data_IF_028699955630
#
_entry.id   IF_028699955630
#
_cell.length_a   1.000
_cell.length_b   1.000
_cell.length_c   1.000
_cell.angle_alpha   90.00
_cell.angle_beta   90.00
_cell.angle_gamma   90.00
#
_symmetry.space_group_name_H-M   'P 1'
#
loop_
_entity.id
_entity.type
_entity.pdbx_description
1 polymer ?
#
# COMPACT_ATOMS: atom_id res chain seq x y z
N UNK A 1 52.14 -22.64 -8.07
CA UNK A 1 53.25 -21.32 -8.25
C UNK A 1 53.31 -20.15 -7.53
N UNK A 2 54.13 -19.78 -7.28
CA UNK A 2 54.26 -18.22 -6.37
C UNK A 2 55.23 -17.41 -7.23
N UNK A 3 54.93 -16.27 -7.15
CA UNK A 3 55.18 -15.10 -8.57
C UNK A 3 55.01 -14.11 -8.39
N UNK A 4 55.91 -12.86 -8.55
CA UNK A 4 55.93 -11.57 -8.54
C UNK A 4 54.71 -10.91 -9.50
N UNK A 5 55.32 -11.76 -10.52
CA UNK A 5 54.44 -11.30 -12.06
C UNK A 5 54.15 -12.46 -12.38
N UNK A 6 52.78 -13.13 -12.76
CA UNK A 6 52.79 -14.83 -13.45
C UNK A 6 51.99 -14.26 -15.19
N UNK A 7 52.27 -14.40 -16.11
CA UNK A 7 51.71 -14.35 -17.05
C UNK A 7 51.65 -15.67 -17.92
N UNK A 8 50.30 -16.16 -18.39
CA UNK A 8 49.89 -17.64 -18.47
C UNK A 8 48.83 -17.24 -19.93
N UNK A 9 49.60 -17.53 -21.01
CA UNK A 9 49.89 -17.18 -22.87
C UNK A 9 49.13 -18.80 -23.02
N UNK A 10 48.62 -18.68 -24.35
CA UNK A 10 48.12 -19.87 -24.38
C UNK A 10 46.90 -20.82 -24.15
N UNK A 11 46.41 -21.99 -24.47
CA UNK A 11 45.70 -22.56 -23.51
C UNK A 11 46.82 -23.57 -22.61
N UNK A 12 46.13 -23.38 -21.05
CA UNK A 12 47.13 -24.03 -19.60
C UNK A 12 46.49 -24.65 -18.88
N UNK A 13 46.80 -25.54 -18.46
CA UNK A 13 46.21 -26.60 -17.31
C UNK A 13 47.43 -25.96 -15.97
N UNK A 14 46.73 -25.44 -15.38
CA UNK A 14 47.51 -25.01 -13.77
C UNK A 14 47.26 -26.11 -12.99
N UNK A 15 47.49 -27.30 -12.19
CA UNK A 15 47.05 -28.45 -11.41
C UNK A 15 47.00 -27.82 -9.35
N UNK A 16 48.03 -27.37 -9.74
CA UNK A 16 48.24 -26.58 -8.53
C UNK A 16 48.33 -25.29 -7.89
N UNK A 17 47.90 -24.70 -6.73
CA UNK A 17 47.49 -22.84 -6.38
C UNK A 17 48.45 -22.11 -6.92
N UNK A 18 47.75 -21.01 -7.25
CA UNK A 18 48.39 -19.66 -7.57
C UNK A 18 48.82 -18.61 -6.78
N UNK A 19 49.74 -18.30 -6.62
CA UNK A 19 49.84 -16.91 -5.91
C UNK A 19 50.38 -15.76 -6.73
N UNK A 20 50.23 -15.03 -6.83
CA UNK A 20 50.85 -13.91 -7.91
C UNK A 20 50.78 -12.85 -7.14
N UNK A 21 51.69 -11.71 -7.03
CA UNK A 21 51.20 -10.37 -7.20
C UNK A 21 50.65 -9.62 -8.08
N UNK A 22 50.98 -9.98 -9.67
CA UNK A 22 50.21 -10.26 -10.56
C UNK A 22 49.77 -10.84 -11.33
N UNK A 23 48.81 -11.15 -12.14
CA UNK A 23 48.45 -12.49 -13.16
C UNK A 23 47.83 -11.98 -13.89
N UNK A 24 47.93 -12.30 -15.22
CA UNK A 24 47.99 -11.95 -16.49
C UNK A 24 47.60 -13.18 -17.24
N UNK A 25 45.97 -13.81 -18.18
CA UNK A 25 45.64 -14.57 -18.44
C UNK A 25 45.35 -14.28 -19.45
N UNK A 26 45.71 -14.50 -21.11
CA UNK A 26 45.23 -14.42 -22.36
C UNK A 26 44.72 -15.78 -22.95
N UNK A 27 45.43 -16.71 -22.69
CA UNK A 27 44.86 -17.90 -23.53
C UNK A 27 44.14 -18.32 -22.15
N UNK A 28 43.22 -19.66 -23.17
CA UNK A 28 41.87 -20.40 -22.45
C UNK A 28 42.48 -21.57 -21.26
N UNK A 29 42.12 -21.39 -19.97
CA UNK A 29 42.74 -21.55 -19.01
C UNK A 29 42.13 -22.35 -17.52
N UNK A 30 42.93 -23.59 -17.48
CA UNK A 30 42.22 -24.12 -16.21
C UNK A 30 42.91 -24.34 -14.63
N UNK A 31 42.94 -23.50 -13.52
CA UNK A 31 43.45 -23.34 -12.80
C UNK A 31 42.70 -24.25 -11.33
N UNK A 32 42.97 -25.14 -11.44
CA UNK A 32 42.36 -26.04 -10.62
C UNK A 32 42.59 -26.20 -9.23
N UNK A 33 43.98 -25.22 -8.60
CA UNK A 33 44.38 -24.95 -7.24
C UNK A 33 43.70 -23.62 -7.16
N UNK A 34 43.51 -22.82 -5.73
CA UNK A 34 43.45 -22.07 -5.09
C UNK A 34 44.14 -20.78 -5.89
N UNK A 35 43.52 -19.58 -6.66
CA UNK A 35 44.14 -18.60 -7.52
C UNK A 35 43.94 -17.09 -6.17
N UNK A 36 45.22 -16.98 -5.82
CA UNK A 36 45.43 -15.26 -5.18
C UNK A 36 45.86 -14.86 -6.20
N UNK A 37 45.63 -13.31 -6.12
CA UNK A 37 46.06 -12.81 -7.30
C UNK A 37 46.13 -10.54 -6.62
N UNK A 38 47.49 -10.04 -6.91
CA UNK A 38 47.47 -8.83 -6.03
C UNK A 38 46.67 -8.18 -7.25
N UNK A 39 47.06 -7.97 -8.74
CA UNK A 39 46.04 -7.64 -9.61
C UNK A 39 45.73 -9.05 -10.95
N UNK A 40 44.53 -8.82 -11.43
CA UNK A 40 43.82 -10.07 -11.83
C UNK A 40 43.69 -9.30 -13.13
N UNK A 41 44.47 -9.58 -14.67
CA UNK A 41 43.61 -9.08 -15.88
C UNK A 41 43.19 -10.96 -16.53
N UNK A 42 41.92 -11.01 -16.57
CA UNK A 42 42.15 -11.82 -17.48
C UNK A 42 40.97 -11.65 -18.93
N UNK A 43 41.74 -11.81 -20.10
CA UNK A 43 41.02 -11.74 -21.38
C UNK A 43 40.62 -13.09 -22.37
N UNK A 44 41.22 -14.29 -21.51
CA UNK A 44 40.69 -15.54 -21.67
C UNK A 44 39.50 -16.23 -21.67
N UNK A 45 39.22 -17.37 -21.79
CA UNK A 45 37.88 -18.34 -20.79
C UNK A 45 39.36 -19.01 -19.91
N UNK A 46 38.86 -18.60 -18.41
CA UNK A 46 39.27 -19.09 -17.50
C UNK A 46 38.61 -19.87 -16.07
N UNK A 47 38.51 -20.51 -16.05
CA UNK A 47 37.61 -21.51 -14.91
C UNK A 47 39.10 -21.95 -13.89
N UNK A 48 38.22 -21.46 -12.92
CA UNK A 48 39.15 -21.01 -11.64
C UNK A 48 38.35 -22.51 -10.73
N UNK A 49 38.73 -23.28 -10.85
CA UNK A 49 37.93 -24.67 -9.88
C UNK A 49 38.45 -24.86 -8.53
N UNK A 50 39.10 -23.55 -8.19
CA UNK A 50 39.07 -23.52 -6.22
C UNK A 50 38.69 -22.48 -5.92
N UNK A 51 39.35 -21.70 -5.00
CA UNK A 51 38.52 -20.38 -4.86
C UNK A 51 39.50 -19.37 -5.09
N UNK A 52 38.62 -17.94 -5.71
CA UNK A 52 39.22 -17.03 -6.58
C UNK A 52 39.94 -15.70 -5.78
N UNK A 53 40.62 -15.24 -4.90
CA UNK A 53 40.75 -13.80 -4.62
C UNK A 53 41.68 -12.81 -5.12
N UNK A 54 40.64 -11.64 -4.97
CA UNK A 54 41.40 -10.71 -6.20
C UNK A 54 41.66 -9.48 -5.33
N UNK A 55 42.88 -8.82 -4.35
CA UNK A 55 42.94 -7.60 -4.04
C UNK A 55 42.98 -6.62 -4.38
N UNK A 56 43.82 -6.63 -5.54
CA UNK A 56 43.44 -5.31 -6.00
C UNK A 56 42.87 -4.84 -7.64
N UNK A 57 42.76 -4.33 -8.33
CA UNK A 57 42.60 -3.54 -9.25
C UNK A 57 42.56 -4.50 -10.06
N UNK A 58 41.46 -4.66 -11.08
CA UNK A 58 41.17 -5.66 -11.74
C UNK A 58 39.85 -6.08 -13.05
N UNK A 59 40.63 -6.21 -14.07
CA UNK A 59 39.42 -6.41 -14.97
C UNK A 59 38.93 -7.99 -15.30
N UNK A 60 37.91 -8.35 -15.10
CA UNK A 60 37.95 -9.75 -15.87
C UNK A 60 37.11 -9.71 -17.06
N UNK A 61 37.28 -10.05 -18.20
CA UNK A 61 36.66 -9.68 -19.85
C UNK A 61 35.98 -10.94 -19.82
N UNK A 62 36.22 -12.31 -19.40
CA UNK A 62 35.98 -13.42 -19.23
C UNK A 62 34.83 -13.68 -18.00
N UNK A 63 33.55 -14.40 -18.61
CA UNK A 63 32.67 -15.28 -17.37
C UNK A 63 33.84 -15.95 -16.26
N UNK A 64 33.42 -15.39 -14.92
CA UNK A 64 34.17 -15.84 -13.86
C UNK A 64 33.43 -17.30 -13.41
N UNK A 65 33.82 -18.63 -12.90
CA UNK A 65 33.46 -20.02 -12.07
C UNK A 65 34.26 -19.86 -11.43
N UNK A 66 33.73 -19.78 -10.08
CA UNK A 66 34.71 -20.05 -9.09
C UNK A 66 33.97 -21.10 -7.68
N UNK A 67 34.96 -21.61 -6.93
CA UNK A 67 34.37 -22.07 -5.60
C UNK A 67 33.63 -21.23 -4.86
N UNK A 68 34.58 -20.43 -4.15
CA UNK A 68 34.17 -18.65 -3.67
C UNK A 68 35.08 -18.00 -4.49
N UNK A 69 34.86 -16.67 -4.50
CA UNK A 69 34.87 -15.57 -5.22
C UNK A 69 34.94 -14.30 -4.25
N UNK A 70 36.73 -14.02 -4.17
CA UNK A 70 36.77 -12.19 -3.05
C UNK A 70 37.20 -11.55 -3.71
N UNK A 71 36.20 -10.09 -3.55
CA UNK A 71 36.74 -9.27 -4.78
C UNK A 71 37.27 -8.26 -3.88
N UNK A 72 38.27 -7.86 -3.42
CA UNK A 72 38.61 -6.63 -2.39
C UNK A 72 39.10 -5.53 -2.90
N UNK A 73 39.92 -5.54 -3.66
CA UNK A 73 39.92 -4.66 -4.95
C UNK A 73 38.78 -4.20 -5.94
N UNK A 74 39.01 -2.64 -6.42
CA UNK A 74 37.93 -1.94 -7.03
C UNK A 74 37.96 -2.72 -8.34
N UNK A 75 37.25 -3.73 -9.03
CA UNK A 75 37.55 -4.28 -9.98
C UNK A 75 35.83 -4.67 -11.20
N UNK A 76 36.03 -4.91 -12.23
CA UNK A 76 35.17 -5.07 -13.24
C UNK A 76 34.93 -6.46 -13.75
N UNK A 77 33.94 -7.04 -13.87
CA UNK A 77 33.47 -7.89 -14.41
C UNK A 77 32.19 -7.94 -15.39
N UNK A 78 33.25 -8.23 -16.67
CA UNK A 78 32.13 -7.54 -17.60
C UNK A 78 30.95 -8.35 -17.89
N UNK A 79 31.24 -9.69 -18.08
CA UNK A 79 30.63 -11.02 -18.34
C UNK A 79 30.12 -11.45 -16.81
N UNK A 80 29.37 -12.75 -16.96
CA UNK A 80 28.53 -13.30 -15.65
C UNK A 80 29.54 -14.17 -14.74
N UNK A 81 29.11 -14.04 -13.05
CA UNK A 81 29.30 -15.02 -12.45
C UNK A 81 28.73 -15.74 -11.70
N UNK A 82 29.57 -16.80 -11.99
CA UNK A 82 28.93 -18.25 -10.89
C UNK A 82 29.73 -19.00 -10.27
N UNK A 83 29.30 -18.46 -8.59
CA UNK A 83 30.42 -18.86 -7.66
C UNK A 83 29.15 -19.63 -6.50
N UNK A 84 30.21 -20.57 -5.69
CA UNK A 84 29.29 -21.06 -4.56
C UNK A 84 28.95 -19.91 -3.29
N UNK A 85 30.39 -19.37 -3.27
CA UNK A 85 29.91 -18.12 -2.47
C UNK A 85 30.49 -16.74 -3.28
N UNK A 86 30.17 -15.55 -3.23
CA UNK A 86 30.95 -14.24 -3.43
C UNK A 86 30.38 -13.27 -2.64
N UNK A 87 32.03 -12.92 -2.81
CA UNK A 87 32.34 -11.45 -1.65
C UNK A 87 32.78 -10.70 -2.16
N UNK A 88 31.82 -9.41 -2.38
CA UNK A 88 32.36 -7.86 -2.78
C UNK A 88 32.81 -7.22 -1.71
N UNK A 89 34.17 -6.77 -1.50
CA UNK A 89 34.31 -5.47 -0.81
C UNK A 89 35.09 -4.39 -0.96
N UNK A 90 35.35 -4.54 -2.27
CA UNK A 90 35.62 -3.75 -2.93
C UNK A 90 34.76 -2.92 -4.08
N UNK A 91 35.31 -1.64 -4.24
CA UNK A 91 33.78 -1.10 -4.82
C UNK A 91 34.00 -1.67 -6.61
N UNK A 92 32.71 -2.05 -7.04
CA UNK A 92 32.97 -3.05 -8.13
C UNK A 92 31.67 -2.91 -9.16
N UNK A 93 31.96 -3.55 -10.31
CA UNK A 93 30.93 -3.43 -11.27
C UNK A 93 31.17 -4.65 -12.02
N UNK A 94 29.44 -5.29 -11.89
CA UNK A 94 29.34 -6.84 -12.22
C UNK A 94 28.12 -6.44 -13.70
N UNK A 95 29.03 -6.42 -14.67
CA UNK A 95 27.94 -5.89 -16.02
C UNK A 95 27.00 -7.27 -16.19
N UNK A 96 27.78 -8.59 -15.56
CA UNK A 96 26.42 -10.00 -16.37
C UNK A 96 25.41 -10.32 -14.94
N UNK A 97 25.41 -11.20 -15.62
CA UNK A 97 24.35 -11.98 -14.04
C UNK A 97 24.98 -12.56 -13.51
N UNK A 98 24.53 -12.54 -11.84
CA UNK A 98 25.39 -12.89 -10.88
C UNK A 98 24.43 -14.05 -10.45
N UNK A 99 25.14 -15.54 -10.23
CA UNK A 99 24.49 -16.41 -9.64
C UNK A 99 25.23 -17.21 -8.55
N UNK A 100 25.05 -16.84 -7.22
CA UNK A 100 25.65 -17.24 -6.21
C UNK A 100 24.71 -18.44 -5.30
N UNK A 101 25.37 -18.90 -4.49
CA UNK A 101 24.93 -19.44 -2.89
C UNK A 101 24.60 -18.54 -2.17
N UNK A 102 26.23 -17.47 -1.63
CA UNK A 102 25.83 -16.71 -1.16
C UNK A 102 26.81 -15.76 -2.16
N UNK A 103 26.00 -14.24 -1.58
CA UNK A 103 26.24 -13.23 -1.94
C UNK A 103 26.75 -11.73 -1.10
N UNK A 104 27.65 -11.90 -0.70
CA UNK A 104 27.68 -9.95 0.47
C UNK A 104 28.46 -9.34 -0.20
N UNK A 105 27.99 -8.14 -0.81
CA UNK A 105 28.17 -6.64 -1.04
C UNK A 105 28.69 -5.90 0.34
N UNK A 106 29.71 -5.63 0.70
CA UNK A 106 30.02 -4.74 1.09
C UNK A 106 30.74 -3.23 1.11
N UNK A 107 30.94 -3.48 -0.48
CA UNK A 107 31.88 -2.03 -1.26
C UNK A 107 30.60 -1.81 -1.73
N UNK A 108 31.07 0.04 -2.29
CA UNK A 108 29.91 0.22 -3.53
C UNK A 108 29.42 -0.91 -4.50
N UNK A 109 28.67 -1.26 -4.84
CA UNK A 109 28.67 -1.70 -5.99
C UNK A 109 27.37 -1.36 -7.23
N UNK A 110 27.09 -1.39 -8.29
CA UNK A 110 26.82 -1.81 -9.36
C UNK A 110 26.41 -3.50 -10.16
N UNK A 111 25.21 -3.96 -9.71
CA UNK A 111 24.66 -4.78 -10.14
C UNK A 111 23.81 -5.09 -11.62
N UNK A 112 23.94 -5.39 -12.67
CA UNK A 112 23.17 -4.88 -13.78
C UNK A 112 21.94 -5.52 -14.25
N UNK A 113 22.62 -6.79 -14.73
CA UNK A 113 21.26 -7.81 -15.50
C UNK A 113 21.14 -8.55 -14.85
N UNK A 114 21.05 -8.91 -13.18
CA UNK A 114 20.17 -9.43 -12.40
C UNK A 114 21.04 -10.60 -11.55
N UNK A 115 20.45 -10.91 -10.19
CA UNK A 115 21.56 -11.57 -9.14
C UNK A 115 20.64 -12.68 -8.80
N UNK A 116 20.88 -13.60 -9.17
CA UNK A 116 20.45 -15.24 -7.97
C UNK A 116 21.00 -15.97 -7.08
N UNK A 117 20.52 -15.58 -6.01
CA UNK A 117 21.45 -16.26 -5.03
C UNK A 117 20.65 -16.88 -3.79
N UNK A 118 21.49 -18.35 -2.83
CA UNK A 118 20.85 -18.37 -1.47
C UNK A 118 20.58 -17.28 -0.34
N UNK A 119 21.65 -16.49 -0.41
CA UNK A 119 21.16 -16.04 0.34
C UNK A 119 22.43 -14.03 -0.07
N UNK A 120 21.19 -13.02 -0.13
CA UNK A 120 21.61 -11.94 -0.54
C UNK A 120 22.13 -10.49 0.45
N UNK A 121 23.27 -9.78 0.60
CA UNK A 121 23.23 -9.18 2.03
C UNK A 121 24.26 -8.22 1.40
N UNK A 122 23.72 -6.86 1.60
CA UNK A 122 24.20 -5.50 0.76
C UNK A 122 24.01 -4.78 1.89
N UNK A 123 25.26 -4.58 1.89
CA UNK A 123 25.31 -3.50 3.19
C UNK A 123 26.32 -2.00 2.77
N UNK A 124 26.86 -2.58 1.58
CA UNK A 124 27.31 -0.47 0.90
C UNK A 124 26.60 -0.32 0.07
N UNK A 125 26.96 0.79 -0.43
CA UNK A 125 25.82 1.85 -1.26
C UNK A 125 25.90 0.50 -2.69
N UNK A 126 24.96 0.34 -3.25
CA UNK A 126 24.51 -0.63 -4.33
C UNK A 126 23.35 0.23 -5.41
N UNK A 127 23.50 -0.53 -6.24
CA UNK A 127 22.57 -0.09 -6.94
C UNK A 127 22.41 -1.74 -8.17
N UNK A 128 21.21 -2.12 -8.33
CA UNK A 128 20.78 -3.24 -8.59
C UNK A 128 20.39 -3.63 -9.80
N UNK A 129 20.56 -3.08 -11.21
CA UNK A 129 19.40 -2.81 -12.17
C UNK A 129 18.89 -4.10 -12.69
N UNK A 130 18.99 -5.04 -11.85
CA UNK A 130 18.25 -6.75 -12.85
C UNK A 130 17.75 -6.75 -11.63
N UNK A 131 16.99 -8.07 -12.12
CA UNK A 131 15.83 -8.35 -11.27
C UNK A 131 16.56 -9.29 -9.94
N UNK A 132 16.33 -9.57 -8.77
CA UNK A 132 16.57 -10.22 -7.58
C UNK A 132 15.73 -11.44 -7.67
N UNK A 133 16.75 -12.44 -7.25
CA UNK A 133 15.89 -13.85 -6.55
C UNK A 133 16.84 -14.16 -5.92
N UNK A 134 16.29 -14.34 -4.38
CA UNK A 134 16.98 -14.63 -3.25
C UNK A 134 15.98 -15.68 -2.62
N UNK A 135 16.98 -16.64 -1.74
CA UNK A 135 16.70 -16.96 -0.85
C UNK A 135 16.11 -16.04 0.55
N UNK A 136 17.29 -15.02 0.90
CA UNK A 136 16.89 -14.24 2.06
C UNK A 136 17.42 -13.02 1.20
N UNK A 137 16.89 -11.78 1.23
CA UNK A 137 17.57 -10.64 0.49
C UNK A 137 17.63 -10.06 1.99
N UNK A 138 19.06 -9.28 2.53
CA UNK A 138 18.90 -8.03 3.29
C UNK A 138 19.85 -6.42 2.91
N UNK A 139 19.45 -5.53 2.95
CA UNK A 139 19.72 -4.65 2.70
C UNK A 139 19.96 -3.67 4.00
N UNK A 140 20.61 -3.07 4.05
CA UNK A 140 21.28 -1.85 5.23
C UNK A 140 22.27 -1.03 4.65
N UNK A 141 22.66 -1.30 3.42
CA UNK A 141 23.34 0.07 2.84
C UNK A 141 22.53 0.72 2.35
N UNK A 142 23.36 2.25 1.75
CA UNK A 142 21.49 2.93 0.93
C UNK A 142 21.90 1.69 0.00
N UNK A 143 20.56 1.60 -0.47
CA UNK A 143 20.38 0.82 -2.11
C UNK A 143 19.41 1.05 -3.31
N UNK A 144 19.55 1.21 -4.51
CA UNK A 144 18.46 1.25 -5.27
C UNK A 144 18.10 -0.04 -6.04
N UNK A 145 17.33 -0.81 -6.20
CA UNK A 145 16.96 -1.90 -6.53
C UNK A 145 15.49 -2.08 -7.19
N UNK A 146 15.53 -1.85 -8.86
CA UNK A 146 15.08 -1.23 -10.17
C UNK A 146 13.91 -2.49 -10.51
N UNK A 147 14.36 -3.50 -10.88
CA UNK A 147 13.17 -4.25 -11.50
C UNK A 147 12.27 -4.82 -11.14
N UNK A 148 12.48 -5.55 -9.73
CA UNK A 148 12.05 -6.22 -9.16
C UNK A 148 12.99 -6.75 -7.92
N UNK A 149 12.08 -7.35 -6.81
CA UNK A 149 12.78 -8.31 -6.09
C UNK A 149 11.56 -9.98 -5.48
N UNK A 150 12.38 -10.81 -6.29
CA UNK A 150 11.65 -11.96 -5.55
C UNK A 150 12.40 -12.57 -4.58
N UNK A 151 11.71 -12.98 -3.27
CA UNK A 151 12.77 -13.39 -1.99
C UNK A 151 11.57 -14.09 -1.11
N UNK A 152 12.52 -15.32 -0.37
CA UNK A 152 11.80 -16.01 1.27
C UNK A 152 11.50 -14.94 2.38
N UNK A 153 12.75 -13.99 1.65
CA UNK A 153 12.46 -13.35 2.94
C UNK A 153 13.15 -12.06 2.58
N UNK A 154 12.75 -10.80 2.94
CA UNK A 154 13.45 -9.39 2.17
C UNK A 154 13.20 -8.57 4.02
N UNK A 155 15.03 -8.18 4.17
CA UNK A 155 14.75 -7.16 5.19
C UNK A 155 15.85 -5.81 4.59
N UNK A 156 15.12 -4.75 4.71
CA UNK A 156 15.79 -3.29 4.23
C UNK A 156 15.83 -2.79 6.11
N UNK A 157 16.62 -2.02 6.04
CA UNK A 157 17.41 -1.48 7.36
C UNK A 157 17.82 -0.13 6.65
N UNK A 158 18.57 -0.50 5.47
CA UNK A 158 19.01 1.07 4.90
C UNK A 158 17.97 1.93 4.32
N UNK A 159 18.45 3.35 3.98
CA UNK A 159 18.22 4.06 3.05
C UNK A 159 17.53 3.30 1.42
N UNK A 160 16.30 3.12 0.95
CA UNK A 160 16.36 2.32 -0.12
C UNK A 160 15.24 2.55 -1.06
N UNK A 161 15.44 2.83 -2.25
CA UNK A 161 14.31 2.57 -3.22
C UNK A 161 13.79 1.45 -4.17
N UNK A 162 13.24 0.79 -3.71
CA UNK A 162 12.48 -0.40 -4.83
C UNK A 162 11.46 -0.15 -5.46
N UNK A 163 12.04 -0.16 -6.83
CA UNK A 163 11.78 0.29 -8.07
C UNK A 163 10.45 -0.85 -9.05
N UNK A 164 10.40 -1.90 -8.90
CA UNK A 164 9.93 -2.81 -9.01
C UNK A 164 8.50 -3.46 -8.08
N UNK A 165 8.12 -4.59 -9.17
CA UNK A 165 6.97 -5.92 -8.07
C UNK A 165 8.02 -6.14 -6.75
N UNK A 166 7.66 -6.16 -5.63
CA UNK A 166 8.61 -7.11 -4.45
C UNK A 166 7.30 -7.85 -3.84
N UNK A 167 8.16 -9.46 -4.27
CA UNK A 167 7.72 -10.58 -3.83
C UNK A 167 8.26 -11.17 -2.96
N UNK A 168 7.69 -11.27 -1.01
CA UNK A 168 8.66 -12.05 -0.41
C UNK A 168 7.15 -12.88 0.63
N UNK A 169 8.07 -13.90 1.27
CA UNK A 169 7.28 -14.50 2.18
C UNK A 169 7.43 -13.58 3.24
N UNK A 170 8.21 -12.92 3.89
CA UNK A 170 8.15 -11.95 4.80
C UNK A 170 8.87 -10.78 3.97
N UNK A 171 8.06 -9.42 5.01
CA UNK A 171 8.90 -7.76 4.23
C UNK A 171 9.18 -7.38 5.51
N UNK A 172 10.31 -7.01 6.05
CA UNK A 172 10.07 -5.72 6.91
C UNK A 172 11.71 -4.59 6.62
N UNK A 173 10.43 -3.42 6.69
CA UNK A 173 11.39 -2.32 6.20
C UNK A 173 11.35 -1.49 7.69
N UNK A 174 12.68 -1.24 7.94
CA UNK A 174 12.75 -0.44 9.63
C UNK A 174 13.84 0.80 9.12
N UNK A 175 14.12 0.74 7.45
CA UNK A 175 14.76 1.74 7.10
C UNK A 175 14.04 2.87 6.42
N UNK A 176 14.52 3.99 5.74
CA UNK A 176 13.86 4.72 5.23
C UNK A 176 13.47 4.43 4.00
N UNK A 177 12.33 3.79 3.35
CA UNK A 177 12.19 3.26 1.74
C UNK A 177 11.13 3.92 0.74
N UNK A 178 11.06 3.66 -0.25
CA UNK A 178 10.39 4.16 -1.66
C UNK A 178 9.96 2.18 -2.01
N UNK A 179 9.23 1.98 -1.68
CA UNK A 179 8.37 1.05 -2.39
C UNK A 179 7.55 1.42 -3.61
N UNK A 180 7.77 0.66 -4.74
CA UNK A 180 7.29 1.15 -5.92
C UNK A 180 6.20 0.30 -6.74
N UNK A 181 5.21 0.15 -7.55
CA UNK A 181 4.37 -0.82 -8.18
C UNK A 181 3.55 -1.84 -8.00
N UNK A 182 4.71 -2.48 -6.56
CA UNK A 182 3.29 -3.11 -5.25
C UNK A 182 4.37 -4.04 -4.47
N UNK A 183 3.58 -4.52 -3.64
CA UNK A 183 4.17 -5.53 -2.72
C UNK A 183 3.29 -6.87 -2.32
N UNK A 184 3.46 -7.54 -2.49
CA UNK A 184 3.24 -9.30 -2.07
C UNK A 184 3.60 -9.77 -1.18
N UNK A 185 3.18 -10.31 -0.12
CA UNK A 185 4.12 -11.10 1.05
C UNK A 185 2.68 -11.86 1.98
N UNK A 186 3.28 -12.65 2.69
CA UNK A 186 2.61 -13.24 3.96
C UNK A 186 2.47 -12.36 4.99
N UNK A 187 3.61 -11.56 5.12
CA UNK A 187 3.76 -10.60 6.40
C UNK A 187 4.55 -9.47 5.96
N UNK A 188 4.45 -8.27 5.72
CA UNK A 188 4.60 -7.13 5.89
C UNK A 188 5.03 -6.11 7.15
N UNK A 189 5.65 -5.57 7.34
CA UNK A 189 6.03 -4.91 8.72
C UNK A 189 7.12 -3.78 8.02
N UNK A 190 6.02 -2.79 8.42
CA UNK A 190 6.95 -1.15 7.94
C UNK A 190 7.18 -0.58 8.88
N UNK A 191 8.29 -0.30 9.79
CA UNK A 191 8.63 0.77 10.79
C UNK A 191 9.02 1.56 11.07
N UNK A 192 9.96 1.81 9.82
CA UNK A 192 10.80 2.67 9.35
C UNK A 192 9.75 4.03 8.31
N UNK A 193 10.32 4.94 8.22
CA UNK A 193 9.43 6.48 7.17
C UNK A 193 9.09 5.61 5.96
N UNK A 194 7.99 5.63 5.88
CA UNK A 194 8.43 4.57 4.22
C UNK A 194 7.16 4.88 3.05
N UNK A 195 7.03 5.39 2.33
CA UNK A 195 5.75 5.66 1.06
C UNK A 195 5.99 4.35 -0.14
N UNK A 196 4.58 3.78 0.11
CA UNK A 196 4.26 2.52 -0.48
C UNK A 196 3.17 2.60 -1.61
N UNK A 197 3.79 2.46 -2.73
CA UNK A 197 3.23 3.00 -4.16
C UNK A 197 2.85 1.38 -4.74
N UNK A 198 1.42 1.75 -5.24
CA UNK A 198 0.92 0.88 -5.87
C UNK A 198 0.39 -0.29 -5.23
N UNK A 199 -0.28 -1.57 -5.66
CA UNK A 199 -1.01 -2.30 -4.40
C UNK A 199 0.18 -3.33 -3.73
N UNK A 200 -0.96 -3.22 -2.25
CA UNK A 200 -0.26 -4.01 -1.57
C UNK A 200 -1.13 -4.67 -1.17
N UNK A 201 -0.41 -6.53 -1.04
CA UNK A 201 -1.31 -7.43 -0.58
C UNK A 201 -0.37 -7.93 0.27
N UNK A 202 -1.17 -8.43 1.46
CA UNK A 202 -0.26 -8.64 2.69
C UNK A 202 -1.23 -9.88 3.25
N UNK A 203 -0.97 -10.92 3.73
CA UNK A 203 -1.65 -11.90 5.19
C UNK A 203 -1.67 -10.85 5.74
N UNK A 204 -0.88 -10.13 6.66
CA UNK A 204 -0.57 -9.78 7.59
C UNK A 204 0.06 -8.47 7.29
N UNK A 205 -0.70 -6.95 7.33
CA UNK A 205 0.78 -5.40 7.12
C UNK A 205 0.40 -5.22 8.05
N UNK A 206 1.55 -4.62 9.01
CA UNK A 206 1.57 -3.82 10.52
C UNK A 206 2.35 -2.13 9.69
N UNK A 207 1.92 -1.37 10.33
CA UNK A 207 2.59 -0.13 9.73
C UNK A 207 2.84 1.15 11.25
N UNK A 208 4.15 0.76 11.67
CA UNK A 208 3.95 1.65 12.97
C UNK A 208 4.92 2.53 12.55
N UNK A 209 5.79 2.62 11.43
CA UNK A 209 6.48 4.05 11.23
C UNK A 209 5.46 5.12 10.58
N UNK A 210 5.89 6.05 10.32
CA UNK A 210 4.87 7.41 9.39
C UNK A 210 5.00 6.42 8.04
N UNK A 211 4.22 6.72 7.28
CA UNK A 211 4.10 5.88 5.98
C UNK A 211 2.37 6.83 5.34
N UNK A 212 2.91 6.68 4.07
CA UNK A 212 2.24 7.51 2.53
C UNK A 212 1.89 5.81 2.06
N UNK A 213 0.73 5.29 2.11
CA UNK A 213 0.27 3.94 1.50
C UNK A 213 -0.71 4.30 0.04
N UNK A 214 -0.61 4.15 -1.03
CA UNK A 214 -1.24 4.37 -2.58
C UNK A 214 -2.17 3.35 -2.87
N UNK A 215 -2.94 3.72 -4.05
CA UNK A 215 -3.43 2.60 -4.68
C UNK A 215 -4.42 1.47 -3.98
N UNK A 216 -3.74 1.13 -3.42
CA UNK A 216 -4.99 -0.25 -2.56
C UNK A 216 -4.25 -0.84 -1.64
N UNK A 217 -4.98 -1.27 -0.52
CA UNK A 217 -4.11 -2.66 0.40
C UNK A 217 -5.36 -3.54 0.43
N UNK A 218 -4.70 -4.86 0.28
CA UNK A 218 -5.40 -6.14 0.65
C UNK A 218 -4.63 -6.74 1.45
N UNK A 219 -5.13 -6.91 2.82
CA UNK A 219 -4.34 -7.61 4.06
C UNK A 219 -5.54 -8.54 4.35
N UNK A 220 -5.29 -9.79 4.90
CA UNK A 220 -5.86 -10.58 5.98
C UNK A 220 -6.38 -9.56 7.32
N UNK A 221 -5.16 -8.85 7.99
CA UNK A 221 -4.75 -8.03 9.06
C UNK A 221 -4.66 -6.91 8.15
N UNK A 222 -5.15 -5.84 8.91
CA UNK A 222 -4.05 -4.37 8.34
C UNK A 222 -3.92 -3.88 9.80
N UNK A 223 -2.93 -3.40 10.64
CA UNK A 223 -2.72 -2.80 11.88
C UNK A 223 -1.90 -1.48 11.56
N UNK A 224 -2.47 0.03 11.83
CA UNK A 224 -1.46 0.59 11.21
C UNK A 224 -1.60 1.77 12.62
N UNK A 225 -0.62 1.66 13.20
CA UNK A 225 -0.32 2.87 14.33
C UNK A 225 0.41 3.82 14.59
N UNK A 226 1.73 3.97 13.38
CA UNK A 226 1.94 5.04 12.48
C UNK A 226 1.35 5.68 12.63
N UNK A 227 1.61 7.14 12.26
CA UNK A 227 0.73 8.80 11.90
C UNK A 227 0.90 7.87 9.86
N UNK A 228 -0.09 7.78 9.36
CA UNK A 228 -0.44 7.43 8.14
C UNK A 228 -1.35 7.76 7.31
N UNK A 229 -0.91 8.22 6.18
CA UNK A 229 -2.30 8.18 4.76
C UNK A 229 -2.24 6.96 4.20
N UNK A 230 -3.76 6.57 4.03
CA UNK A 230 -3.94 5.77 3.31
C UNK A 230 -4.87 6.25 2.05
N UNK A 231 -4.36 6.15 0.76
CA UNK A 231 -4.82 6.82 -0.28
C UNK A 231 -5.39 5.92 -1.24
N UNK A 232 -6.45 5.60 -1.26
CA UNK A 232 -6.84 4.05 -2.27
C UNK A 232 -8.24 3.30 -1.21
N UNK A 233 -8.28 2.32 -1.94
CA UNK A 233 -9.03 1.26 -1.47
C UNK A 233 -8.62 0.62 -0.20
N UNK A 234 -9.02 0.28 1.06
CA UNK A 234 -9.00 -0.62 2.24
C UNK A 234 -9.60 -1.82 1.92
N UNK A 235 -8.94 -3.12 2.03
CA UNK A 235 -9.83 -4.24 1.72
C UNK A 235 -8.88 -5.05 2.94
N UNK A 236 -9.17 -4.95 4.18
CA UNK A 236 -9.06 -5.96 5.21
C UNK A 236 -9.72 -6.63 5.91
N UNK A 237 -9.49 -8.19 6.22
CA UNK A 237 -10.38 -8.92 6.91
C UNK A 237 -11.00 -8.09 8.37
N UNK A 238 -9.68 -7.25 8.92
CA UNK A 238 -9.47 -6.34 10.06
C UNK A 238 -8.79 -5.36 9.84
N UNK A 239 -9.30 -4.33 10.45
CA UNK A 239 -8.85 -2.93 10.22
C UNK A 239 -8.49 -2.28 12.08
N UNK A 240 -7.39 -2.20 12.37
CA UNK A 240 -6.90 -1.73 13.10
C UNK A 240 -6.21 -0.52 13.31
N UNK A 241 -6.91 0.83 13.65
CA UNK A 241 -6.05 2.48 13.45
C UNK A 241 -5.89 2.87 14.83
N UNK A 242 -4.97 3.05 15.47
CA UNK A 242 -4.69 3.28 16.92
C UNK A 242 -4.00 5.22 16.68
N UNK A 243 -3.53 5.12 15.92
CA UNK A 243 -3.32 6.37 15.36
C UNK A 243 -4.22 7.78 15.14
N UNK A 244 -4.00 9.04 15.12
CA UNK A 244 -4.53 9.97 14.40
C UNK A 244 -5.12 9.83 13.17
N UNK A 245 -6.02 9.84 12.55
CA UNK A 245 -6.49 9.43 10.85
C UNK A 245 -7.79 9.75 10.79
N UNK A 246 -8.03 9.95 9.33
CA UNK A 246 -8.69 10.67 8.61
C UNK A 246 -9.48 9.67 7.88
N UNK A 247 -11.14 9.30 7.77
CA UNK A 247 -11.50 8.11 6.93
C UNK A 247 -12.38 9.50 6.35
N UNK A 248 -12.45 9.29 4.84
CA UNK A 248 -13.53 10.12 3.68
C UNK A 248 -14.78 9.68 3.46
N UNK A 249 -13.97 8.07 3.69
CA UNK A 249 -16.00 7.37 4.13
C UNK A 249 -16.02 6.01 4.30
N UNK A 250 -16.93 5.61 4.95
CA UNK A 250 -17.14 4.10 5.81
C UNK A 250 -17.96 3.44 5.04
N UNK A 251 -18.48 2.26 4.98
CA UNK A 251 -18.52 1.89 5.04
C UNK A 251 -18.81 0.38 5.63
N UNK A 252 -19.77 0.45 6.46
CA UNK A 252 -19.76 -0.72 8.07
C UNK A 252 -20.78 -1.46 8.45
N UNK A 253 -20.88 -2.79 8.61
CA UNK A 253 -22.26 -3.00 9.09
C UNK A 253 -22.36 -2.20 10.38
N UNK A 254 -21.92 -1.93 11.38
CA UNK A 254 -21.82 -1.95 12.13
C UNK A 254 -20.60 -0.51 13.05
N UNK A 255 -21.05 0.23 13.30
CA UNK A 255 -19.95 1.37 13.93
C UNK A 255 -20.18 1.45 15.49
N UNK A 256 -18.84 1.28 15.96
CA UNK A 256 -18.38 1.36 17.13
C UNK A 256 -17.87 2.84 17.66
N UNK A 257 -18.36 3.34 18.87
CA UNK A 257 -17.26 4.68 19.09
C UNK A 257 -17.72 4.51 20.41
N UNK A 258 -15.97 4.39 21.62
CA UNK A 258 -16.13 4.47 22.54
C UNK A 258 -17.02 3.07 23.45
N UNK A 259 -17.06 2.22 22.92
CA UNK A 259 -17.85 1.23 23.09
C UNK A 259 -19.23 1.28 22.96
N UNK A 260 -19.78 1.98 22.18
CA UNK A 260 -21.28 2.86 21.91
C UNK A 260 -21.43 1.99 20.48
N UNK A 261 -22.41 1.40 20.50
CA UNK A 261 -22.57 1.21 18.95
C UNK A 261 -23.58 2.54 18.51
N UNK A 262 -23.10 3.23 17.42
CA UNK A 262 -23.17 4.38 17.17
C UNK A 262 -23.98 4.09 15.15
N UNK A 263 -24.55 2.81 15.20
CA UNK A 263 -24.99 2.75 13.65
C UNK A 263 -26.76 3.00 13.29
N UNK A 264 -27.12 3.51 13.00
CA UNK A 264 -28.44 3.80 12.44
C UNK A 264 -29.46 2.97 12.54
N UNK A 265 -30.16 3.10 12.87
CA UNK A 265 -31.52 2.21 12.29
C UNK A 265 -32.10 1.90 10.73
N UNK A 266 -32.39 1.33 10.37
CA UNK A 266 -32.70 1.10 8.48
C UNK A 266 -34.02 2.09 9.07
N UNK A 267 -34.62 2.32 9.23
CA UNK A 267 -35.46 3.75 9.31
C UNK A 267 -35.19 4.63 9.16
N UNK A 268 -34.21 5.02 9.81
CA UNK A 268 -33.54 6.67 9.93
C UNK A 268 -33.32 7.55 8.85
N UNK A 269 -33.80 8.50 8.64
CA UNK A 269 -33.24 9.56 7.73
C UNK A 269 -32.16 10.74 8.13
N UNK A 270 -31.23 9.70 8.23
CA UNK A 270 -29.98 10.95 8.92
C UNK A 270 -29.32 11.81 7.76
N UNK A 271 -29.70 11.46 6.85
CA UNK A 271 -29.22 12.56 5.41
C UNK A 271 -30.27 13.63 5.07
N UNK A 272 -30.51 14.70 5.59
CA UNK A 272 -31.39 16.11 5.11
C UNK A 272 -32.07 15.73 3.97
N UNK A 273 -33.03 15.44 3.75
CA UNK A 273 -33.81 14.97 2.35
C UNK A 273 -34.53 16.67 2.51
N UNK A 274 -34.89 16.54 0.54
CA UNK A 274 -36.14 17.93 0.36
C UNK A 274 -37.16 17.39 -0.43
N UNK A 275 -38.04 18.44 -0.78
CA UNK A 275 -38.62 17.98 -1.23
C UNK A 275 -39.75 19.55 -1.60
N UNK A 276 -39.90 20.00 -2.97
CA UNK A 276 -40.90 20.74 -3.44
C UNK A 276 -42.38 20.39 -3.03
N UNK A 277 -42.90 21.49 -2.24
CA UNK A 277 -44.79 21.21 -1.96
C UNK A 277 -45.03 22.17 -2.95
N UNK A 278 -46.41 21.57 -3.41
CA UNK A 278 -47.45 21.99 -4.78
C UNK A 278 -48.12 23.50 -3.32
N UNK A 279 -49.19 24.54 -4.14
CA UNK A 279 -49.51 25.54 -3.56
C UNK A 279 -50.79 24.48 -3.78
N UNK A 280 -51.83 25.08 -2.98
CA UNK A 280 -53.46 24.59 -2.41
C UNK A 280 -53.51 23.27 -2.74
N UNK A 281 -52.69 22.15 -2.00
CA UNK A 281 -53.09 20.73 -2.11
C UNK A 281 -54.23 20.67 -1.35
N UNK A 282 -55.77 20.25 -1.84
CA UNK A 282 -56.35 20.25 -1.12
C UNK A 282 -56.83 18.57 -0.91
N UNK A 283 -56.24 17.40 -1.45
CA UNK A 283 -56.42 16.41 -0.65
C UNK A 283 -54.48 15.56 -0.67
N UNK A 284 -54.27 14.74 -0.16
CA UNK A 284 -53.18 14.74 1.11
C UNK A 284 -52.31 13.97 0.03
N UNK A 285 -50.97 14.72 -0.21
CA UNK A 285 -50.19 14.46 -1.06
C UNK A 285 -48.68 14.19 -0.65
N UNK A 286 -48.17 12.89 -0.96
CA UNK A 286 -46.92 12.26 -0.42
C UNK A 286 -45.79 13.48 -0.66
N UNK A 287 -45.15 12.96 0.25
CA UNK A 287 -43.81 14.05 0.29
C UNK A 287 -42.34 12.91 0.23
N UNK A 288 -42.12 13.00 -0.77
CA UNK A 288 -41.40 11.56 -1.43
C UNK A 288 -39.95 11.73 -0.42
N UNK A 289 -39.93 10.29 -0.38
CA UNK A 289 -38.44 9.84 0.72
C UNK A 289 -38.49 10.34 2.08
N UNK A 290 -40.09 10.73 2.51
CA UNK A 290 -40.28 10.67 3.71
C UNK A 290 -41.84 9.72 3.98
N UNK A 291 -40.92 8.66 4.48
CA UNK A 291 -42.02 7.47 4.94
C UNK A 291 -41.50 6.23 5.89
N UNK A 292 -42.00 5.28 6.71
CA UNK A 292 -41.96 4.57 7.35
C UNK A 292 -41.98 3.44 7.64
N UNK A 293 -41.12 2.00 6.94
CA UNK A 293 -42.00 1.45 6.60
C UNK A 293 -42.32 0.62 8.15
N UNK A 294 -43.69 -0.47 7.54
CA UNK A 294 -44.03 -1.13 8.68
C UNK A 294 -43.43 -2.33 9.39
N UNK A 295 -42.92 -2.77 8.61
CA UNK A 295 -41.66 -3.94 9.28
C UNK A 295 -40.55 -3.75 9.50
N UNK A 296 -39.91 -2.11 9.50
CA UNK A 296 -38.79 -1.83 9.74
C UNK A 296 -39.19 -0.67 10.99
N UNK A 297 -40.15 -0.08 11.07
CA UNK A 297 -40.20 1.09 11.93
C UNK A 297 -41.86 1.33 13.08
N UNK A 298 -41.02 0.94 14.55
CA UNK A 298 -42.29 0.79 15.03
C UNK A 298 -43.13 2.54 15.82
N UNK A 299 -41.95 3.10 15.58
CA UNK A 299 -42.20 5.29 16.07
C UNK A 299 -40.64 5.98 15.10
N UNK A 300 -41.36 6.87 15.34
CA UNK A 300 -40.14 7.97 14.68
C UNK A 300 -40.30 9.52 15.75
N UNK A 301 -39.24 10.21 15.38
CA UNK A 301 -39.32 11.48 15.91
C UNK A 301 -38.39 12.30 14.68
N UNK A 302 -39.16 13.09 14.02
CA UNK A 302 -38.85 13.89 12.88
C UNK A 302 -39.04 15.46 13.22
N UNK A 303 -38.07 15.75 12.07
CA UNK A 303 -37.82 17.30 12.01
C UNK A 303 -37.97 18.00 10.46
N UNK A 304 -38.68 18.98 10.64
CA UNK A 304 -39.21 19.49 8.99
C UNK A 304 -39.37 20.78 8.86
N UNK A 305 -38.24 21.26 8.10
CA UNK A 305 -38.39 22.88 7.82
C UNK A 305 -39.39 23.33 7.26
N UNK A 306 -40.11 24.01 6.63
CA UNK A 306 -40.59 25.15 5.79
C UNK A 306 -40.69 26.06 5.23
N UNK A 307 -39.88 26.73 4.10
CA UNK A 307 -39.72 27.50 3.55
C UNK A 307 -40.47 27.84 2.24
N UNK A 308 -41.98 28.85 2.60
CA UNK A 308 -42.38 28.80 1.46
C UNK A 308 -41.85 30.67 0.84
N UNK A 309 -41.54 30.37 -0.27
CA UNK A 309 -41.45 32.26 -0.82
C UNK A 309 -42.29 32.74 -1.75
N UNK A 310 -43.16 33.57 -1.96
CA UNK A 310 -43.92 34.23 -2.86
C UNK A 310 -43.49 35.72 -3.51
N UNK A 311 -43.81 35.61 -4.28
CA UNK A 311 -43.60 36.74 -5.74
C UNK A 311 -43.33 38.24 -5.12
N UNK A 312 -43.98 38.55 -3.92
CA UNK A 312 -43.59 39.57 -2.97
C UNK A 312 -42.17 39.09 -1.99
N UNK A 313 -41.18 39.75 -1.98
CA UNK A 313 -40.38 39.05 -0.80
C UNK A 313 -40.79 39.32 1.00
N UNK A 314 -41.71 39.96 1.02
CA UNK A 314 -42.26 40.56 2.00
C UNK A 314 -43.03 39.68 2.93
N UNK A 315 -43.58 38.29 2.27
CA UNK A 315 -44.56 37.85 2.64
C UNK A 315 -44.21 35.87 2.88
N UNK A 316 -43.16 36.00 2.63
CA UNK A 316 -42.30 34.82 2.78
C UNK A 316 -42.88 34.08 4.37
N UNK A 317 -43.02 32.46 4.45
CA UNK A 317 -43.35 32.11 5.41
C UNK A 317 -42.42 30.83 5.86
N UNK A 318 -41.88 30.93 7.14
CA UNK A 318 -40.88 30.02 7.88
C UNK A 318 -41.23 29.45 8.96
N UNK A 319 -41.38 27.79 9.33
CA UNK A 319 -41.93 27.26 10.10
C UNK A 319 -41.48 25.89 10.41
N UNK A 320 -40.32 25.63 11.68
CA UNK A 320 -40.18 24.19 11.79
C UNK A 320 -41.21 23.31 12.82
N UNK A 321 -41.05 22.60 12.50
CA UNK A 321 -42.06 21.46 12.65
C UNK A 321 -41.43 20.37 13.19
N UNK A 322 -42.04 19.74 14.23
CA UNK A 322 -41.75 18.29 14.96
C UNK A 322 -42.90 17.24 15.13
N UNK A 323 -42.44 16.19 14.09
CA UNK A 323 -43.53 15.23 13.68
C UNK A 323 -43.11 14.16 14.82
N UNK A 324 -44.19 13.35 15.04
CA UNK A 324 -43.56 12.57 16.24
C UNK A 324 -45.15 11.19 15.59
N UNK A 325 -44.52 9.74 15.26
CA UNK A 325 -45.15 9.31 14.85
C UNK A 325 -45.13 7.82 15.16
N UNK A 326 -46.05 6.65 15.74
CA UNK A 326 -46.18 5.64 16.05
C UNK A 326 -47.19 4.78 15.68
N UNK A 327 -46.99 3.39 15.15
CA UNK A 327 -47.53 2.52 15.00
C UNK A 327 -47.85 1.51 15.38
N UNK A 328 -49.21 1.61 15.28
CA UNK A 328 -50.53 0.77 16.33
C UNK A 328 -51.12 -0.33 15.13
N UNK A 329 -50.43 -1.46 15.34
CA UNK A 329 -51.36 -2.53 14.88
C UNK A 329 -51.23 -2.14 13.07
N UNK A 330 -51.91 -2.42 12.35
CA UNK A 330 -51.87 -1.64 10.45
C UNK A 330 -52.39 0.07 10.80
N UNK A 331 -51.94 0.81 11.75
CA UNK A 331 -52.42 2.03 12.09
C UNK A 331 -51.17 3.12 12.19
N UNK A 332 -51.06 4.10 11.40
CA UNK A 332 -50.26 5.07 12.42
C UNK A 332 -51.15 6.24 13.28
N UNK A 333 -50.53 6.86 14.07
CA UNK A 333 -50.78 7.68 14.50
C UNK A 333 -49.65 8.72 14.59
N UNK A 334 -49.82 9.97 14.43
CA UNK A 334 -49.02 11.28 13.84
C UNK A 334 -49.34 12.31 14.85
N UNK A 335 -48.71 12.53 15.72
CA UNK A 335 -48.66 14.06 16.33
C UNK A 335 -47.55 15.84 15.20
N UNK A 336 -47.88 16.57 15.27
CA UNK A 336 -47.58 17.73 14.44
C UNK A 336 -47.35 18.83 15.72
N UNK A 337 -46.38 19.60 15.78
CA UNK A 337 -46.48 20.70 16.45
C UNK A 337 -45.31 21.41 15.82
N UNK A 338 -45.29 22.88 15.72
CA UNK A 338 -44.72 24.07 15.01
C UNK A 338 -44.30 25.25 15.82
N UNK A 339 -42.88 25.95 15.37
CA UNK A 339 -42.48 26.96 15.50
C UNK A 339 -42.64 28.13 14.04
N UNK A 340 -42.82 29.14 14.42
CA UNK A 340 -42.80 30.06 13.55
C UNK A 340 -43.99 30.33 12.80
N UNK A 341 -44.22 30.48 11.57
CA UNK A 341 -45.14 31.40 10.52
C UNK A 341 -46.38 30.17 10.42
N UNK A 342 -47.42 30.44 10.48
CA UNK A 342 -48.56 29.68 10.08
C UNK A 342 -48.89 30.11 8.26
N UNK A 343 -47.88 28.45 7.82
CA UNK A 343 -47.68 28.20 6.52
C UNK A 343 -48.84 27.63 5.90
N UNK A 344 -49.77 27.49 6.57
CA UNK A 344 -50.80 26.61 6.04
C UNK A 344 -50.52 24.77 5.29
N UNK A 345 -49.50 24.77 5.65
CA UNK A 345 -49.28 23.22 5.90
C UNK A 345 -49.59 22.24 6.61
N UNK A 346 -50.17 21.20 6.71
CA UNK A 346 -51.18 20.31 7.57
C UNK A 346 -50.27 18.85 7.24
N UNK A 347 -49.46 18.17 8.07
CA UNK A 347 -49.07 16.84 8.06
C UNK A 347 -49.98 16.06 8.53
N UNK A 348 -49.90 14.58 7.71
CA UNK A 348 -50.90 13.64 8.21
C UNK A 348 -50.02 12.28 7.38
N UNK A 349 -50.15 11.33 7.95
CA UNK A 349 -49.03 9.82 7.72
C UNK A 349 -50.70 8.36 7.30
N UNK A 350 -50.55 8.03 6.31
CA UNK A 350 -50.85 7.03 5.96
C UNK A 350 -50.81 5.98 6.28
N UNK A 351 -51.90 4.50 6.64
CA UNK A 351 -51.40 3.09 7.14
C UNK A 351 -50.09 2.36 6.78
N UNK A 352 -49.43 3.24 5.12
CA UNK A 352 -48.22 2.44 4.90
C UNK A 352 -47.17 2.95 5.58
N UNK A 353 -47.77 4.30 6.23
CA UNK A 353 -46.44 4.87 6.82
C UNK A 353 -45.59 5.97 5.95
N UNK A 354 -46.33 6.45 5.27
CA UNK A 354 -45.91 7.44 4.03
C UNK A 354 -46.63 8.62 4.71
N UNK A 355 -45.69 9.99 5.08
CA UNK A 355 -45.58 11.24 5.23
C UNK A 355 -46.61 11.88 4.44
N UNK A 356 -47.96 12.69 4.21
CA UNK A 356 -48.43 13.19 3.24
C UNK A 356 -48.54 14.79 3.75
N UNK A 357 -48.92 15.45 2.85
CA UNK A 357 -49.02 16.80 3.06
C UNK A 357 -50.58 17.40 2.35
N UNK A 358 -51.20 18.40 2.93
CA UNK A 358 -52.19 19.21 2.34
C UNK A 358 -51.57 21.15 2.97
N UNK A 359 -52.13 21.73 1.37
CA UNK A 359 -51.74 23.28 1.48
C UNK A 359 -52.77 24.23 1.46
N UNK A 360 -53.04 24.71 1.93
CA UNK A 360 -53.74 26.16 2.11
C UNK A 360 -53.57 27.15 0.26
N UNK A 361 -54.73 27.33 -0.29
CA UNK A 361 -53.85 28.38 -1.71
C UNK A 361 -53.65 29.93 -0.63
N UNK A 362 -52.13 29.79 -1.38
CA UNK A 362 -51.41 30.93 -1.27
C UNK A 362 -51.10 32.06 -2.48
N UNK A 363 -52.36 33.18 -2.79
CA UNK A 363 -52.12 33.67 -3.45
C UNK A 363 -50.87 34.27 -4.68
N UNK A 364 -49.69 34.74 -4.02
CA UNK A 364 -48.81 35.11 -4.29
C UNK A 364 -47.72 33.94 -4.23
N UNK A 365 -48.06 32.30 -4.39
CA UNK A 365 -47.10 31.41 -3.67
C UNK A 365 -45.80 31.54 -5.21
N UNK A 366 -44.90 31.10 -4.76
CA UNK A 366 -43.15 31.17 -6.19
C UNK A 366 -43.06 29.57 -5.74
N UNK A 367 -42.58 29.29 -4.46
CA UNK A 367 -42.24 27.87 -4.35
C UNK A 367 -42.26 27.87 -2.14
N UNK A 368 -42.27 26.54 -2.26
CA UNK A 368 -42.02 25.69 -1.50
C UNK A 368 -41.37 24.49 -1.21
N UNK A 369 -40.34 24.71 -0.46
CA UNK A 369 -38.81 23.83 0.48
C UNK A 369 -39.39 23.52 1.04
N UNK A 370 -39.66 21.78 1.61
CA UNK A 370 -39.87 21.00 2.62
C UNK A 370 -38.44 20.77 2.72
N UNK A 371 -37.78 20.43 3.94
CA UNK A 371 -37.13 20.03 4.47
C UNK A 371 -36.82 18.66 5.87
N UNK A 372 -36.57 18.06 5.67
CA UNK A 372 -36.69 16.76 6.54
C UNK A 372 -35.40 15.51 6.96
N UNK A 373 -35.46 15.14 8.28
CA UNK A 373 -34.90 13.76 8.84
C UNK A 373 -35.22 13.71 9.83
N UNK A 374 -34.91 11.98 10.01
CA UNK A 374 -35.67 11.66 11.11
C UNK A 374 -34.59 10.63 12.12
N UNK A 375 -35.15 10.28 13.05
CA UNK A 375 -34.60 9.09 13.33
C UNK A 375 -36.25 8.12 14.21
N UNK A 376 -35.61 6.89 14.42
CA UNK A 376 -36.52 5.93 14.62
C UNK A 376 -36.28 4.91 15.74
N UNK A 377 -37.64 4.18 16.20
CA UNK A 377 -37.55 2.89 16.81
C UNK A 377 -37.69 2.14 15.79
N UNK A 378 -37.63 0.95 15.99
CA UNK A 378 -37.34 -0.19 14.97
C UNK A 378 -38.64 -1.45 15.27
N UNK A 379 -39.08 -2.24 15.04
CA UNK A 379 -40.24 -2.80 15.29
C UNK A 379 -39.52 -4.12 16.20
#
# INVERSE_FOLDING_TARGET
VTAGALAVTGASILKLGVTAGSLNVTGESTLNGAVTAGALAVTGATLIGGDLTVTGQSIMNGAVTAGALAVTGASILRLGVTAGSLNVTGESTLNGAVTAGALAVTGATLLRLGVTAGSLNVTGDSTLNGNITAGALNVTGQSLLQLGVTAGSLNVTGNSTLQGFNTAGALNVTGQSILQLGLTGGSLNITGNSTLQGFNTAGALNVTGQSILQLGMTGGSLNITGNSTLNGSVTAGSLAVTGGSIFNSVTAGTMMVNGRDITPSLGDIIKEQSFNAANNVTSGSAITGFSFDNGTVRAFDAVVSIAITTSDNGDDRFAYYNLKGIQKGNNWVLNSSYVGDNTGITFSINNSGQILYTSTNITNFAANLVKFKALTTSV
#
